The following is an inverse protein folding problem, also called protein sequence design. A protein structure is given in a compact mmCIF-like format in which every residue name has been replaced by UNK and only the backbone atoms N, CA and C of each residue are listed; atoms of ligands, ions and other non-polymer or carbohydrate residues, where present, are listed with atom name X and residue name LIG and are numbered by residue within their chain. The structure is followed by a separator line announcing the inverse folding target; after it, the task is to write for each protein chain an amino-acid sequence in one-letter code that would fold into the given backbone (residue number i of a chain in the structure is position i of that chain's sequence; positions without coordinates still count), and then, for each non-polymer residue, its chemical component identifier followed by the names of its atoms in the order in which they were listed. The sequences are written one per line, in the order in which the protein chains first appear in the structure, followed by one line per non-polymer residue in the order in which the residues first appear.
data_IF_578522036328
#
_entry.id   IF_578522036328
#
_cell.length_a   1.000
_cell.length_b   1.000
_cell.length_c   1.000
_cell.angle_alpha   90.00
_cell.angle_beta   90.00
_cell.angle_gamma   90.00
#
_symmetry.space_group_name_H-M   'P 1'
#
loop_
_entity.id
_entity.type
_entity.pdbx_description
1 polymer ?
#
# COMPACT_ATOMS: atom_id res chain seq x y z
N UNK A 1 15.32 19.53 -29.90
CA UNK A 1 14.32 19.95 -29.05
C UNK A 1 13.74 18.91 -28.83
N UNK A 2 13.28 17.91 -28.10
CA UNK A 2 11.94 16.96 -28.08
C UNK A 2 10.75 18.20 -28.01
N UNK A 3 9.44 17.27 -28.97
CA UNK A 3 8.79 18.06 -29.13
C UNK A 3 7.63 17.45 -28.14
N UNK A 4 6.48 18.21 -27.44
CA UNK A 4 5.48 17.81 -27.17
C UNK A 4 4.86 16.02 -27.33
N UNK A 5 4.52 15.50 -28.63
CA UNK A 5 4.40 14.93 -28.98
C UNK A 5 5.60 13.88 -28.64
N UNK A 6 6.59 14.20 -28.66
CA UNK A 6 7.62 13.22 -28.79
C UNK A 6 7.61 12.61 -27.66
N UNK A 7 7.76 13.69 -26.37
CA UNK A 7 7.82 12.90 -24.93
C UNK A 7 6.24 12.47 -24.46
N UNK A 8 4.81 12.91 -25.07
CA UNK A 8 3.67 12.32 -25.03
C UNK A 8 3.78 10.74 -25.57
N UNK A 9 4.56 10.60 -27.10
CA UNK A 9 5.19 8.73 -27.21
C UNK A 9 5.43 8.28 -25.99
N UNK A 10 6.91 9.15 -25.36
CA UNK A 10 7.19 8.34 -24.63
C UNK A 10 6.74 7.73 -23.03
N UNK A 11 6.11 8.60 -23.30
CA UNK A 11 5.22 8.92 -21.89
C UNK A 11 4.53 7.09 -22.13
N UNK A 12 3.70 7.39 -23.36
CA UNK A 12 2.83 6.24 -23.83
C UNK A 12 3.81 5.25 -23.28
N UNK A 13 4.70 5.06 -24.80
CA UNK A 13 5.63 3.92 -24.76
C UNK A 13 6.32 3.18 -23.10
N UNK A 14 6.44 3.85 -22.01
CA UNK A 14 6.90 3.63 -20.90
C UNK A 14 5.65 3.28 -20.16
N UNK A 15 4.44 3.71 -20.05
CA UNK A 15 3.62 3.55 -19.60
C UNK A 15 2.82 1.93 -19.73
N UNK A 16 2.64 1.86 -21.45
CA UNK A 16 2.62 0.40 -21.57
C UNK A 16 3.43 -0.57 -21.37
N UNK A 17 4.72 -0.09 -21.10
CA UNK A 17 5.67 -1.22 -20.20
C UNK A 17 5.42 -1.25 -19.03
N UNK A 18 5.51 -0.24 -18.20
CA UNK A 18 5.07 -0.16 -16.73
C UNK A 18 3.89 -1.04 -16.23
N UNK A 19 2.62 -0.59 -17.07
CA UNK A 19 1.39 -1.49 -16.70
C UNK A 19 1.41 -2.93 -16.71
N UNK A 20 2.02 -3.52 -17.23
CA UNK A 20 1.70 -5.12 -17.14
C UNK A 20 2.55 -5.69 -15.22
N UNK A 21 3.32 -4.90 -15.31
CA UNK A 21 4.45 -4.98 -14.20
C UNK A 21 4.32 -4.41 -12.86
N UNK A 22 2.96 -3.34 -13.09
CA UNK A 22 2.55 -2.79 -11.97
C UNK A 22 1.25 -4.18 -12.03
N UNK A 23 0.35 -4.92 -12.91
CA UNK A 23 -0.58 -5.49 -12.46
C UNK A 23 0.57 -6.76 -11.78
N UNK A 24 1.04 -7.29 -12.10
CA UNK A 24 1.79 -8.41 -11.37
C UNK A 24 2.41 -7.98 -9.97
N UNK A 25 3.13 -6.75 -9.95
CA UNK A 25 2.86 -6.11 -8.28
C UNK A 25 2.03 -6.07 -7.78
N UNK A 26 0.22 -5.72 -8.47
CA UNK A 26 -0.87 -5.69 -7.57
C UNK A 26 -1.09 -7.19 -7.23
N UNK A 27 -0.95 -8.20 -8.06
CA UNK A 27 -0.91 -9.57 -7.90
C UNK A 27 0.22 -9.72 -6.65
N UNK A 28 1.02 -9.50 -6.19
CA UNK A 28 2.43 -10.00 -5.35
C UNK A 28 1.96 -9.22 -4.36
N UNK A 29 1.23 -8.43 -4.10
CA UNK A 29 0.79 -7.43 -2.86
C UNK A 29 -0.93 -8.27 -2.41
N UNK A 30 -1.39 -9.01 -3.35
CA UNK A 30 -2.58 -9.37 -2.74
C UNK A 30 -2.30 -10.92 -2.47
N UNK A 31 -0.84 -11.51 -2.84
CA UNK A 31 -0.75 -12.72 -2.82
C UNK A 31 0.65 -12.64 -1.16
N UNK A 32 1.03 -11.55 -0.92
CA UNK A 32 1.73 -11.11 0.24
C UNK A 32 2.93 -11.62 0.29
N UNK A 33 3.11 -11.69 -0.94
CA UNK A 33 4.92 -12.12 -1.64
C UNK A 33 5.64 -11.21 -1.40
N UNK A 34 6.30 -10.70 -0.29
CA UNK A 34 7.22 -9.76 -0.14
C UNK A 34 8.69 -10.11 -1.30
N UNK A 35 9.27 -10.93 -1.46
CA UNK A 35 10.31 -11.48 -2.19
C UNK A 35 9.35 -10.88 -3.83
N UNK A 36 8.85 -11.31 -4.45
CA UNK A 36 7.82 -10.49 -5.95
C UNK A 36 7.74 -9.76 -6.14
N UNK A 37 7.32 -8.75 -4.92
CA UNK A 37 7.19 -7.57 -4.76
C UNK A 37 8.44 -6.79 -4.80
N UNK A 38 9.28 -6.76 -4.18
CA UNK A 38 11.03 -6.11 -4.12
C UNK A 38 11.70 -6.60 -5.99
N UNK A 39 11.24 -7.45 -6.10
CA UNK A 39 11.67 -7.98 -7.55
C UNK A 39 11.04 -7.09 -8.68
N UNK A 40 9.99 -7.01 -8.14
CA UNK A 40 9.14 -6.09 -9.34
C UNK A 40 9.77 -4.61 -8.99
N UNK A 41 9.35 -4.53 -7.73
CA UNK A 41 9.82 -2.92 -7.09
C UNK A 41 11.10 -2.36 -8.23
N UNK A 42 11.81 -3.47 -7.91
CA UNK A 42 13.80 -3.27 -8.77
C UNK A 42 13.73 -2.71 -10.17
N UNK A 43 12.12 -3.44 -11.05
CA UNK A 43 12.25 -3.69 -12.03
C UNK A 43 11.07 -2.20 -12.36
N UNK A 44 10.04 -2.07 -11.62
CA UNK A 44 9.62 -0.43 -11.89
C UNK A 44 9.61 0.65 -11.63
N UNK A 45 10.71 0.73 -10.70
CA UNK A 45 11.64 2.01 -10.12
C UNK A 45 11.96 2.71 -11.22
N UNK A 46 13.03 2.38 -12.33
CA UNK A 46 13.49 3.08 -13.52
C UNK A 46 12.34 3.45 -14.48
N UNK A 47 11.18 2.45 -14.89
CA UNK A 47 9.96 3.12 -15.46
C UNK A 47 9.35 3.89 -14.96
N UNK A 48 8.92 3.43 -13.53
CA UNK A 48 8.42 5.20 -13.20
C UNK A 48 8.92 6.36 -12.66
N UNK A 49 10.33 6.80 -12.79
CA UNK A 49 11.06 7.60 -12.46
C UNK A 49 11.13 8.11 -14.54
N UNK A 50 10.85 6.96 -15.34
CA UNK A 50 10.95 8.12 -16.60
C UNK A 50 9.89 8.74 -16.28
N UNK A 51 7.93 8.14 -16.80
CA UNK A 51 7.03 8.20 -16.76
C UNK A 51 7.13 9.61 -15.67
N UNK A 52 7.20 9.88 -14.67
CA UNK A 52 7.50 11.70 -14.16
C UNK A 52 8.09 12.29 -14.65
N UNK A 53 9.32 11.92 -15.25
CA UNK A 53 10.62 13.02 -16.19
C UNK A 53 9.68 13.24 -17.10
N UNK A 54 8.52 12.19 -18.39
CA UNK A 54 8.25 12.53 -19.72
C UNK A 54 7.17 13.30 -19.29
N UNK A 55 5.61 12.93 -17.87
CA UNK A 55 4.81 13.74 -17.48
C UNK A 55 5.35 15.39 -16.99
N UNK A 56 6.75 15.70 -16.46
CA UNK A 56 7.13 16.50 -16.24
C UNK A 56 7.39 17.45 -17.32
N UNK A 57 7.72 17.06 -18.50
CA UNK A 57 8.21 17.50 -19.77
C UNK A 57 6.85 17.90 -20.69
N UNK A 58 5.87 17.40 -20.86
CA UNK A 58 4.94 17.15 -20.73
C UNK A 58 4.26 18.35 -20.71
N UNK A 59 4.53 18.77 -19.45
CA UNK A 59 3.27 20.04 -18.77
C UNK A 59 4.13 21.32 -18.83
N UNK A 60 5.35 21.25 -19.01
CA UNK A 60 6.28 22.61 -19.27
C UNK A 60 6.43 22.94 -20.89
N UNK A 61 5.84 22.01 -21.86
CA UNK A 61 5.92 22.49 -23.37
C UNK A 61 5.26 23.54 -23.37
N UNK A 62 5.88 24.59 -24.41
CA UNK A 62 5.36 25.55 -24.43
C UNK A 62 4.34 25.51 -25.29
N UNK A 63 4.31 24.54 -26.56
CA UNK A 63 3.39 24.34 -27.30
C UNK A 63 2.71 22.93 -27.43
N UNK A 64 1.48 23.15 -27.62
CA UNK A 64 0.08 22.09 -27.76
C UNK A 64 -0.35 22.11 -29.33
N UNK A 65 1.33 21.53 -29.46
CA UNK A 65 0.62 20.93 -31.08
C UNK A 65 -0.61 20.24 -31.62
N UNK A 66 -1.31 20.18 -32.28
CA UNK A 66 -2.51 19.66 -32.75
C UNK A 66 -1.96 18.41 -32.80
N UNK A 67 -2.33 17.73 -31.34
CA UNK A 67 -1.90 15.86 -31.52
C UNK A 67 -2.87 15.01 -32.00
N UNK A 68 -2.55 14.15 -32.76
CA UNK A 68 -3.62 12.82 -33.20
C UNK A 68 -3.87 12.68 -32.37
N UNK A 69 -5.53 12.54 -32.32
CA UNK A 69 -6.28 12.50 -31.11
C UNK A 69 -6.31 11.05 -30.61
N UNK A 70 -5.89 10.02 -31.74
CA UNK A 70 -5.82 8.47 -30.67
C UNK A 70 -4.04 8.87 -30.05
N UNK A 71 -3.69 9.21 -30.30
CA UNK A 71 -1.86 9.59 -28.97
C UNK A 71 -2.89 10.36 -28.11
N UNK A 72 -3.30 11.20 -28.20
CA UNK A 72 -3.95 11.48 -26.38
C UNK A 72 -5.00 10.43 -26.12
N UNK A 73 -5.79 9.99 -26.99
CA UNK A 73 -6.61 8.52 -26.43
C UNK A 73 -6.14 7.51 -25.73
N UNK A 74 -5.46 7.25 -25.97
CA UNK A 74 -4.11 6.01 -25.82
C UNK A 74 -3.65 6.50 -24.71
N UNK A 75 -2.77 7.50 -24.09
CA UNK A 75 -2.19 8.06 -23.58
C UNK A 75 -3.16 8.31 -22.13
N UNK A 76 -4.49 8.80 -22.17
CA UNK A 76 -5.61 8.89 -21.13
C UNK A 76 -5.88 7.44 -21.04
N UNK A 77 -6.33 6.45 -21.90
CA UNK A 77 -6.53 5.27 -21.30
C UNK A 77 -5.42 4.46 -20.82
N UNK A 78 -4.25 5.07 -20.89
CA UNK A 78 -2.91 4.25 -20.11
C UNK A 78 -3.25 4.55 -18.88
N UNK A 79 -2.87 6.03 -18.59
CA UNK A 79 -3.01 6.77 -17.33
C UNK A 79 -4.23 6.31 -16.67
N UNK A 80 -5.53 6.39 -17.13
CA UNK A 80 -6.74 5.50 -15.87
C UNK A 80 -6.20 3.76 -16.05
N UNK A 81 -5.67 3.08 -16.86
CA UNK A 81 -5.20 2.11 -16.28
C UNK A 81 -4.42 1.88 -15.55
N UNK A 82 -3.13 2.84 -15.48
CA UNK A 82 -2.62 2.81 -14.09
C UNK A 82 -2.93 3.27 -12.79
N UNK A 83 -3.51 4.11 -12.66
CA UNK A 83 -4.39 4.86 -11.86
C UNK A 83 -5.53 4.01 -11.05
N UNK A 84 -6.18 2.96 -12.10
CA UNK A 84 -7.39 2.12 -11.33
C UNK A 84 -6.17 0.58 -10.36
N UNK A 85 -4.89 0.81 -10.74
CA UNK A 85 -4.08 -0.28 -10.22
C UNK A 85 -3.60 0.16 -9.06
N UNK A 86 -3.22 1.91 -9.16
CA UNK A 86 -2.77 2.39 -7.80
C UNK A 86 -3.63 2.60 -6.53
N UNK A 87 -4.96 2.96 -7.22
CA UNK A 87 -5.85 2.85 -6.25
C UNK A 87 -6.39 1.37 -5.77
N UNK A 88 -6.24 0.49 -6.22
CA UNK A 88 -6.74 -0.98 -5.82
C UNK A 88 -5.43 -1.09 -4.58
N UNK A 89 -4.41 -0.82 -5.17
CA UNK A 89 -2.89 -1.40 -4.28
C UNK A 89 -3.31 -0.16 -3.15
N UNK A 90 -3.67 0.62 -3.28
CA UNK A 90 -4.02 1.44 -1.87
C UNK A 90 -5.14 1.29 -1.32
N UNK A 91 -6.06 0.71 -1.50
CA UNK A 91 -7.22 -0.09 -0.95
C UNK A 91 -6.82 -1.04 -0.02
N UNK A 92 -6.21 -1.95 -0.68
CA UNK A 92 -5.53 -2.97 0.03
C UNK A 92 -4.09 -2.27 0.89
N UNK A 93 -3.10 -1.82 0.50
CA UNK A 93 -2.54 -1.60 1.81
C UNK A 93 -3.36 -0.57 3.39
N UNK A 94 -3.79 0.20 2.49
CA UNK A 94 -5.03 0.88 4.20
C UNK A 94 -5.53 -0.44 4.52
N UNK A 95 -6.31 -1.40 4.03
CA UNK A 95 -6.81 -1.96 4.79
C UNK A 95 -6.60 -3.06 5.48
N UNK A 96 -4.97 -3.37 5.12
CA UNK A 96 -3.93 -4.35 6.00
C UNK A 96 -3.35 -3.43 7.26
N UNK A 97 -3.21 -1.92 6.87
CA UNK A 97 -2.94 -1.07 8.01
C UNK A 97 -3.51 -1.22 8.87
N UNK A 98 -4.88 -0.78 8.87
CA UNK A 98 -6.34 -0.92 9.75
C UNK A 98 -6.42 -1.96 10.73
N UNK A 99 -6.23 -3.43 9.70
CA UNK A 99 -6.30 -4.58 10.46
C UNK A 99 -4.94 -4.54 11.36
N UNK A 100 -4.08 -4.07 11.13
CA UNK A 100 -2.67 -4.54 11.76
C UNK A 100 -3.24 -3.71 13.08
N UNK A 101 -3.49 -2.07 13.16
CA UNK A 101 -3.99 -1.08 14.02
C UNK A 101 -4.50 -2.19 15.08
N UNK A 102 -5.78 -2.56 14.43
CA UNK A 102 -7.02 -3.49 15.21
C UNK A 102 -5.99 -4.61 16.04
N UNK A 103 -5.15 -5.41 16.03
CA UNK A 103 -4.60 -6.14 16.24
C UNK A 103 -3.69 -5.89 17.76
N UNK A 104 -2.72 -5.02 16.95
CA UNK A 104 -2.17 -4.06 18.53
C UNK A 104 -2.92 -3.33 19.57
N UNK A 105 -4.06 -2.92 19.24
CA UNK A 105 -5.33 -2.34 20.29
C UNK A 105 -5.52 -3.60 21.09
N UNK A 106 -5.88 -5.10 20.42
CA UNK A 106 -6.03 -5.92 21.22
C UNK A 106 -4.87 -6.84 21.77
N UNK A 107 -3.91 -6.83 21.02
CA UNK A 107 -2.92 -7.41 22.39
C UNK A 107 -2.41 -6.65 23.07
N UNK A 108 -2.54 -4.85 23.07
CA UNK A 108 -2.30 -4.31 23.94
C UNK A 108 -3.26 -4.10 25.37
N UNK A 109 -4.82 -4.80 24.82
CA UNK A 109 -5.58 -4.86 25.72
C UNK A 109 -5.42 -6.10 26.79
N UNK A 110 -4.62 -7.69 26.00
CA UNK A 110 -4.49 -8.99 26.40
C UNK A 110 -3.46 -8.49 27.38
N UNK A 111 -2.61 -7.74 27.03
CA UNK A 111 -1.44 -7.55 28.07
C UNK A 111 -2.01 -6.55 29.48
N UNK A 112 -2.89 -6.39 29.33
CA UNK A 112 -3.71 -5.39 31.15
C UNK A 112 -3.17 -6.58 31.72
N UNK A 113 -3.13 -6.27 32.79
CA UNK A 113 -1.89 -6.91 34.18
C UNK A 113 -3.60 -7.80 34.83
N UNK A 114 -4.62 -7.12 35.07
CA UNK A 114 -5.97 -7.81 35.07
C UNK A 114 -6.13 -9.27 34.61
N UNK A 115 -5.59 -9.57 33.17
CA UNK A 115 -5.79 -10.88 32.34
C UNK A 115 -5.15 -12.09 33.23
N UNK A 116 -3.84 -11.56 34.19
CA UNK A 116 -3.03 -12.42 34.09
C UNK A 116 -3.06 -13.14 35.67
N UNK A 117 -4.13 -11.96 36.38
CA UNK A 117 -4.44 -12.42 37.99
C UNK A 117 -4.44 -14.11 37.91
N UNK A 118 -3.87 -14.77 38.67
CA UNK A 118 -3.41 -16.36 38.54
C UNK A 118 -4.89 -16.46 39.43
N UNK A 119 -6.10 -16.86 39.66
CA UNK A 119 -6.93 -17.87 40.28
C UNK A 119 -6.05 -18.12 41.75
N UNK A 120 -5.52 -17.24 42.34
CA UNK A 120 -5.13 -17.34 43.57
C UNK A 120 -6.34 -17.65 44.52
N UNK A 121 -6.71 -18.86 45.04
CA UNK A 121 -7.71 -19.14 45.94
C UNK A 121 -8.04 -18.49 47.07
N UNK A 122 -8.49 -17.95 47.58
CA UNK A 122 -8.79 -16.72 48.43
C UNK A 122 -8.44 -17.43 49.79
N UNK A 123 -7.43 -17.38 50.35
CA UNK A 123 -6.95 -18.07 51.59
C UNK A 123 -7.87 -18.13 52.52
N UNK A 124 -8.71 -19.03 52.63
CA UNK A 124 -9.86 -18.99 53.71
C UNK A 124 -8.91 -18.28 54.72
N UNK A 125 -9.86 -17.08 55.23
CA UNK A 125 -9.25 -16.60 56.52
C UNK A 125 -10.42 -17.65 57.79
N UNK A 126 -9.39 -18.51 58.56
CA UNK A 126 -9.66 -18.88 59.81
C UNK A 126 -9.92 -17.74 60.96
N UNK A 127 -11.38 -17.35 60.58
CA UNK A 127 -11.66 -16.88 62.16
C UNK A 127 -10.98 -17.45 63.25
N UNK A 128 -9.53 -17.27 63.80
CA UNK A 128 -9.38 -18.03 65.06
C UNK A 128 -10.53 -17.25 66.27
N UNK A 129 -11.78 -17.45 66.83
CA UNK A 129 -12.30 -17.56 67.82
C UNK A 129 -11.19 -18.16 68.99
N UNK A 130 -10.96 -17.22 69.40
CA UNK A 130 -10.81 -17.23 70.74
C UNK A 130 -11.83 -17.29 71.72
N UNK A 131 -12.14 -18.49 71.98
CA UNK A 131 -12.60 -19.03 73.61
C UNK A 131 -11.83 -20.13 74.13
N UNK A 132 -11.61 -19.23 75.22
CA UNK A 132 -11.31 -20.16 77.14
C UNK A 132 -11.66 -19.31 77.32
N UNK A 133 -12.78 -19.62 78.66
CA UNK A 133 -13.14 -19.21 79.99
C UNK A 133 -11.84 -19.89 80.44
N UNK A 134 -11.47 -19.27 81.50
CA UNK A 134 -11.09 -19.89 82.86
C UNK A 134 -10.96 -18.59 83.95
#
# INVERSE_FOLDING_TARGET
MKTYADWLREWLHTGKRALPLLQDWLDALVARDAARIDALNARLTPLLERLEQARGAVMHAPERETLPTDLLQQAMATAQAIDAVAQTAYDIIRNELDYTHGMMAILTRAAEPDHYAPTVAAPSRSNVLLNTEA
#
